data_IF_949020466926
#
_entry.id   IF_949020466926
#
_cell.length_a   1.000
_cell.length_b   1.000
_cell.length_c   1.000
_cell.angle_alpha   90.00
_cell.angle_beta   90.00
_cell.angle_gamma   90.00
#
_symmetry.space_group_name_H-M   'P 1'
#
loop_
_entity.id
_entity.type
_entity.pdbx_description
1 polymer ?
#
# COMPACT_ATOMS: atom_id res chain seq x y z
N UNK A 1 65.26 56.29 1.15
CA UNK A 1 64.76 57.52 0.08
C UNK A 1 64.01 56.43 -0.63
N UNK A 2 63.53 57.31 -1.61
CA UNK A 2 62.30 56.73 -2.86
C UNK A 2 61.07 55.81 -2.23
N UNK A 3 59.85 56.26 -2.71
CA UNK A 3 58.94 55.86 -2.65
C UNK A 3 58.23 55.06 -3.88
N UNK A 4 56.98 55.23 -4.32
CA UNK A 4 56.03 54.52 -3.83
C UNK A 4 55.16 53.87 -4.92
N UNK A 5 53.98 53.15 -4.20
CA UNK A 5 52.93 52.41 -4.97
C UNK A 5 52.60 52.07 -6.64
N UNK A 6 51.80 51.46 -6.58
CA UNK A 6 50.83 50.81 -7.19
C UNK A 6 50.78 49.20 -8.25
N UNK A 7 49.80 49.01 -8.53
CA UNK A 7 49.45 47.63 -9.28
C UNK A 7 50.36 46.68 -10.04
N UNK A 8 49.74 45.27 -9.39
CA UNK A 8 49.30 44.00 -9.92
C UNK A 8 48.50 43.64 -8.88
N UNK A 9 47.13 43.46 -9.15
CA UNK A 9 45.99 42.82 -9.01
C UNK A 9 46.54 41.72 -10.33
N UNK A 10 47.19 40.59 -10.00
CA UNK A 10 46.65 39.16 -11.12
C UNK A 10 46.76 38.21 -10.13
N UNK A 11 45.57 37.38 -9.78
CA UNK A 11 45.12 36.23 -9.89
C UNK A 11 45.91 34.90 -9.08
N UNK A 12 45.48 34.95 -7.70
CA UNK A 12 45.62 34.06 -6.78
C UNK A 12 44.25 32.82 -7.33
N UNK A 13 44.59 31.33 -7.45
CA UNK A 13 43.34 30.68 -8.39
C UNK A 13 43.20 31.06 -9.76
N UNK A 14 43.69 30.10 -10.59
CA UNK A 14 43.33 29.01 -11.91
C UNK A 14 44.22 28.40 -12.13
N UNK A 15 44.13 27.06 -13.18
CA UNK A 15 44.39 26.67 -14.18
C UNK A 15 46.10 25.87 -14.02
N UNK A 16 45.86 24.48 -13.72
CA UNK A 16 46.14 23.67 -14.98
C UNK A 16 47.65 23.78 -15.40
N UNK A 17 48.35 22.17 -15.73
CA UNK A 17 48.34 21.61 -16.50
C UNK A 17 49.80 20.34 -16.26
N UNK A 18 48.81 18.88 -16.32
CA UNK A 18 49.41 17.74 -16.86
C UNK A 18 50.89 17.07 -16.28
N UNK A 19 50.98 15.89 -15.82
CA UNK A 19 51.22 14.98 -16.22
C UNK A 19 51.22 13.35 -15.17
N UNK A 20 50.13 12.70 -15.88
CA UNK A 20 50.11 11.04 -15.75
C UNK A 20 50.57 10.19 -14.54
N UNK A 21 50.47 8.76 -14.63
CA UNK A 21 48.95 8.07 -14.15
C UNK A 21 49.34 7.40 -12.60
N UNK A 22 48.23 6.87 -12.23
CA UNK A 22 48.77 5.83 -11.15
C UNK A 22 47.59 5.31 -10.88
N UNK A 23 47.34 3.80 -11.13
CA UNK A 23 47.03 2.31 -11.32
C UNK A 23 45.55 2.25 -10.50
N UNK A 24 44.45 1.81 -11.29
CA UNK A 24 43.49 1.41 -10.54
C UNK A 24 43.39 0.32 -10.06
N UNK A 25 43.91 0.35 -8.80
CA UNK A 25 43.65 -1.21 -7.64
C UNK A 25 42.34 -1.81 -7.97
N UNK A 26 42.70 -2.87 -7.81
CA UNK A 26 41.59 -4.09 -7.98
C UNK A 26 41.44 -5.26 -6.95
N UNK A 27 40.98 -4.59 -5.70
CA UNK A 27 40.53 -5.17 -4.97
C UNK A 27 39.66 -4.64 -4.00
N UNK A 28 38.36 -3.91 -3.89
CA UNK A 28 37.20 -3.98 -3.61
C UNK A 28 35.91 -4.24 -3.93
N UNK A 29 35.14 -5.56 -3.89
CA UNK A 29 33.88 -5.85 -3.92
C UNK A 29 33.39 -5.10 -3.47
N UNK A 30 32.65 -4.96 -3.79
CA UNK A 30 31.44 -3.92 -3.68
C UNK A 30 30.08 -5.06 -3.40
N UNK A 31 28.83 -5.03 -2.79
CA UNK A 31 27.94 -5.88 -2.67
C UNK A 31 26.80 -5.84 -4.08
N UNK A 32 26.69 -6.77 -4.45
CA UNK A 32 25.94 -6.51 -5.89
C UNK A 32 24.71 -5.01 -5.46
N UNK A 33 25.01 -4.33 -6.52
CA UNK A 33 23.42 -3.48 -6.76
C UNK A 33 22.41 -4.34 -7.07
N UNK A 34 21.27 -4.79 -6.36
CA UNK A 34 20.34 -5.12 -6.83
C UNK A 34 19.98 -3.88 -7.69
N UNK A 35 19.89 -4.55 -8.91
CA UNK A 35 19.62 -3.65 -10.36
C UNK A 35 17.92 -3.46 -9.41
N UNK A 36 17.38 -2.53 -8.94
CA UNK A 36 16.12 -1.97 -8.88
C UNK A 36 15.50 -1.31 -9.53
N UNK A 37 14.88 -2.05 -10.43
CA UNK A 37 13.92 -2.15 -11.93
C UNK A 37 13.15 -0.60 -11.39
N UNK A 38 13.09 0.14 -12.54
CA UNK A 38 12.33 1.57 -12.64
C UNK A 38 10.81 1.34 -12.01
N UNK A 39 10.40 2.53 -10.95
CA UNK A 39 9.38 2.20 -9.96
C UNK A 39 8.04 1.98 -11.28
N UNK A 40 7.94 0.51 -11.02
CA UNK A 40 7.02 0.35 -11.96
C UNK A 40 5.77 0.91 -11.15
N UNK A 41 4.64 1.23 -12.01
CA UNK A 41 3.81 1.81 -12.09
C UNK A 41 2.34 0.95 -11.36
N UNK A 42 2.77 0.41 -10.27
CA UNK A 42 2.37 -0.33 -9.22
C UNK A 42 0.33 0.03 -9.04
N UNK A 43 -0.40 -0.67 -9.46
CA UNK A 43 -2.09 -0.60 -9.42
C UNK A 43 -2.45 -0.33 -8.45
N UNK A 44 -1.53 -0.58 -6.74
CA UNK A 44 -1.84 -0.89 -5.56
C UNK A 44 -2.64 -2.34 -5.26
N UNK A 45 -3.05 -3.33 -6.54
CA UNK A 45 -3.42 -4.62 -6.17
C UNK A 45 -2.82 -5.64 -5.79
N UNK A 46 -3.40 -6.72 -4.99
CA UNK A 46 -2.48 -7.42 -4.16
C UNK A 46 -1.97 -8.35 -4.90
N UNK A 47 -2.59 -8.76 -6.52
CA UNK A 47 -2.38 -9.52 -7.76
C UNK A 47 -1.41 -8.67 -8.93
N UNK A 48 -1.32 -7.48 -9.11
CA UNK A 48 -1.33 -6.61 -9.68
C UNK A 48 0.28 -7.59 -10.48
N UNK A 49 1.30 -7.81 -10.03
CA UNK A 49 2.37 -8.31 -10.47
C UNK A 49 1.82 -9.44 -11.00
N UNK A 50 0.85 -10.39 -11.19
CA UNK A 50 0.10 -11.64 -11.89
C UNK A 50 -0.52 -11.41 -12.93
N UNK A 51 -1.35 -10.03 -12.57
CA UNK A 51 -2.42 -9.26 -14.03
C UNK A 51 -1.08 -9.09 -14.84
N UNK A 52 0.15 -8.10 -14.41
CA UNK A 52 0.92 -7.88 -15.06
C UNK A 52 1.58 -9.12 -16.01
N UNK A 53 2.25 -10.24 -15.58
CA UNK A 53 2.51 -10.99 -16.28
C UNK A 53 1.83 -11.45 -17.02
N UNK A 54 0.70 -12.04 -16.48
CA UNK A 54 -0.44 -12.74 -18.06
C UNK A 54 -0.64 -11.87 -19.19
N UNK A 55 -0.82 -10.24 -18.71
CA UNK A 55 -0.95 -9.53 -20.04
C UNK A 55 0.15 -9.11 -20.56
N UNK A 56 1.54 -9.15 -20.30
CA UNK A 56 2.93 -8.91 -20.89
C UNK A 56 2.85 -10.40 -21.70
N UNK A 57 3.09 -11.37 -21.18
CA UNK A 57 2.65 -13.26 -22.36
C UNK A 57 1.90 -12.79 -23.18
N UNK A 58 0.43 -12.31 -22.73
CA UNK A 58 -0.66 -12.12 -23.71
C UNK A 58 -0.08 -11.44 -25.00
N UNK A 59 0.29 -10.38 -24.84
CA UNK A 59 0.93 -9.00 -25.58
C UNK A 59 2.09 -9.74 -26.93
N UNK A 60 2.73 -10.46 -26.40
CA UNK A 60 3.28 -11.22 -26.95
C UNK A 60 2.52 -12.20 -28.00
N UNK A 61 1.89 -12.58 -27.92
CA UNK A 61 1.25 -13.06 -29.36
C UNK A 61 0.01 -11.98 -30.20
N UNK A 62 0.61 -12.04 -31.45
CA UNK A 62 0.29 -11.08 -32.48
C UNK A 62 -1.12 -10.85 -32.42
N UNK A 63 -2.27 -11.96 -32.16
CA UNK A 63 -3.64 -11.77 -32.93
C UNK A 63 -4.23 -11.26 -31.66
N UNK A 64 -3.61 -12.03 -30.51
CA UNK A 64 -4.39 -11.55 -29.02
C UNK A 64 -4.01 -10.09 -29.30
N UNK A 65 -2.59 -9.19 -29.33
CA UNK A 65 -2.25 -7.98 -29.01
C UNK A 65 -3.03 -6.80 -30.30
N UNK A 66 -3.42 -7.37 -31.28
CA UNK A 66 -4.04 -6.80 -32.14
C UNK A 66 -5.67 -6.70 -31.33
N UNK A 67 -6.34 -7.61 -30.88
CA UNK A 67 -7.69 -7.67 -30.53
C UNK A 67 -7.20 -6.79 -29.32
N UNK A 68 -5.92 -6.63 -28.30
CA UNK A 68 -6.57 -5.75 -27.10
C UNK A 68 -6.51 -4.59 -27.12
N UNK A 69 -5.56 -3.89 -28.81
CA UNK A 69 -5.89 -2.88 -28.85
C UNK A 69 -6.99 -2.01 -29.60
N UNK A 70 -7.62 -3.20 -30.12
CA UNK A 70 -8.65 -2.47 -30.76
C UNK A 70 -10.12 -2.79 -30.32
N UNK A 71 -10.14 -3.23 -28.98
CA UNK A 71 -11.28 -3.27 -28.26
C UNK A 71 -11.53 -2.92 -27.25
N UNK A 72 -12.53 -1.35 -27.26
CA UNK A 72 -13.35 -0.97 -25.93
C UNK A 72 -13.43 -1.87 -24.49
N UNK A 73 -13.03 -0.60 -23.59
CA UNK A 73 -12.88 -0.91 -22.57
C UNK A 73 -14.12 -1.74 -21.73
N UNK A 74 -15.50 -1.22 -22.17
CA UNK A 74 -16.45 -2.06 -22.14
C UNK A 74 -17.10 -2.81 -22.65
N UNK A 75 -16.42 -3.46 -23.90
CA UNK A 75 -16.35 -4.95 -24.75
C UNK A 75 -15.47 -6.10 -23.68
N UNK A 76 -14.17 -5.42 -23.25
CA UNK A 76 -13.49 -6.12 -22.55
C UNK A 76 -14.21 -6.54 -21.02
N UNK A 77 -14.43 -5.52 -20.83
CA UNK A 77 -15.45 -6.08 -19.73
C UNK A 77 -16.82 -6.68 -19.59
N UNK A 78 -17.34 -7.09 -20.37
CA UNK A 78 -18.20 -7.82 -21.05
C UNK A 78 -17.50 -9.35 -21.52
N UNK A 79 -16.42 -9.05 -21.59
CA UNK A 79 -15.53 -10.87 -21.34
C UNK A 79 -15.26 -11.19 -23.26
N UNK A 80 -15.61 -10.32 -23.91
CA UNK A 80 -15.25 -10.23 -25.39
C UNK A 80 -13.95 -10.83 -25.74
N UNK A 81 -12.84 -9.93 -25.00
CA UNK A 81 -11.39 -10.52 -25.18
C UNK A 81 -11.01 -11.68 -24.38
N UNK A 82 -11.64 -12.28 -23.37
CA UNK A 82 -11.72 -13.11 -22.65
C UNK A 82 -11.30 -14.78 -23.75
N UNK A 83 -12.50 -14.48 -24.40
CA UNK A 83 -12.72 -15.27 -25.43
C UNK A 83 -11.41 -15.60 -26.99
N UNK A 84 -11.06 -14.15 -27.00
CA UNK A 84 -9.93 -14.61 -28.35
C UNK A 84 -8.82 -15.27 -27.34
N UNK A 85 -8.54 -15.98 -26.40
CA UNK A 85 -8.22 -16.53 -25.74
C UNK A 85 -7.65 -18.19 -26.61
N UNK A 86 -8.56 -18.33 -27.17
CA UNK A 86 -8.95 -20.07 -27.66
C UNK A 86 -7.94 -19.86 -28.64
N UNK A 87 -7.81 -19.04 -29.59
CA UNK A 87 -6.75 -18.58 -30.72
C UNK A 87 -5.33 -18.01 -30.16
N UNK A 88 -5.22 -17.89 -28.97
CA UNK A 88 -3.47 -17.67 -28.48
C UNK A 88 -2.63 -19.09 -28.95
N UNK A 89 -1.13 -18.72 -28.96
CA UNK A 89 -0.23 -19.50 -29.25
C UNK A 89 -0.05 -20.93 -28.68
N UNK A 90 0.02 -22.03 -28.41
CA UNK A 90 0.42 -23.02 -27.17
C UNK A 90 1.81 -22.74 -26.47
N UNK A 91 2.79 -22.14 -27.01
CA UNK A 91 3.65 -21.36 -26.28
C UNK A 91 2.87 -20.36 -25.14
N UNK A 92 2.34 -19.65 -25.63
CA UNK A 92 1.60 -18.83 -24.57
C UNK A 92 0.93 -19.43 -23.80
N UNK A 93 -0.08 -19.99 -24.05
CA UNK A 93 -0.95 -20.91 -23.15
C UNK A 93 0.19 -21.88 -22.22
N UNK A 94 0.81 -22.82 -22.84
CA UNK A 94 1.81 -23.22 -21.44
C UNK A 94 2.79 -21.80 -20.04
N UNK A 95 2.58 -21.09 -20.86
CA UNK A 95 3.30 -19.70 -19.77
C UNK A 95 2.16 -19.56 -19.11
N UNK A 96 0.74 -19.07 -19.37
CA UNK A 96 -0.33 -19.27 -18.63
C UNK A 96 -0.70 -20.37 -17.58
N UNK A 97 -0.50 -21.50 -17.98
CA UNK A 97 -0.77 -22.41 -17.45
C UNK A 97 0.24 -22.42 -16.00
N UNK A 98 1.26 -21.96 -16.30
CA UNK A 98 2.62 -21.81 -15.36
C UNK A 98 2.26 -20.70 -14.08
N UNK A 99 2.24 -19.19 -14.65
CA UNK A 99 1.53 -18.17 -13.93
C UNK A 99 0.56 -18.58 -13.24
N UNK A 100 -0.51 -19.14 -13.50
CA UNK A 100 -1.66 -19.49 -13.09
C UNK A 100 -0.99 -20.47 -11.81
N UNK A 101 -0.18 -21.33 -11.94
CA UNK A 101 -0.23 -22.23 -10.51
C UNK A 101 1.14 -21.99 -9.76
N UNK A 102 2.00 -20.75 -10.14
CA UNK A 102 2.75 -20.27 -9.44
C UNK A 102 1.31 -19.51 -8.12
N UNK A 103 0.73 -18.69 -9.06
CA UNK A 103 -0.04 -17.67 -8.18
C UNK A 103 -1.06 -18.58 -7.27
N UNK A 104 -1.37 -19.79 -7.74
CA UNK A 104 -2.23 -20.68 -6.49
C UNK A 104 -1.27 -20.70 -5.61
N UNK A 105 0.09 -21.18 -6.02
CA UNK A 105 1.24 -21.55 -4.78
C UNK A 105 1.32 -20.01 -3.66
N UNK A 106 1.31 -19.23 -4.55
CA UNK A 106 1.79 -18.28 -3.59
C UNK A 106 0.14 -17.48 -2.72
N UNK A 107 -0.70 -17.77 -3.09
CA UNK A 107 -2.32 -17.86 -2.25
C UNK A 107 -2.41 -18.83 -1.20
N UNK A 108 -1.69 -19.83 -1.51
CA UNK A 108 -1.80 -20.90 -0.80
C UNK A 108 -0.56 -20.71 0.38
N UNK A 109 0.64 -20.39 0.32
CA UNK A 109 1.26 -19.32 1.43
C UNK A 109 0.75 -18.51 1.88
N UNK A 110 0.36 -17.78 1.54
CA UNK A 110 -0.54 -16.59 2.19
C UNK A 110 -1.64 -17.28 2.86
N UNK A 111 -2.34 -17.64 3.03
CA UNK A 111 -3.38 -18.80 3.54
C UNK A 111 -2.54 -19.62 4.61
N UNK A 112 -1.51 -19.73 4.42
CA UNK A 112 -0.81 -21.01 5.80
C UNK A 112 -0.05 -19.96 6.33
N UNK A 113 0.34 -18.65 6.27
CA UNK A 113 1.19 -17.88 7.03
C UNK A 113 0.03 -17.23 7.70
N UNK A 114 -1.52 -16.47 7.57
CA UNK A 114 -2.24 -16.18 8.63
C UNK A 114 -2.81 -17.47 9.20
N UNK A 115 -3.12 -19.16 8.60
CA UNK A 115 -3.20 -19.77 10.11
C UNK A 115 -2.29 -19.81 11.27
N UNK A 116 -0.66 -19.54 10.49
CA UNK A 116 0.10 -19.93 11.81
C UNK A 116 0.53 -18.63 12.55
N UNK A 117 0.08 -17.38 12.11
CA UNK A 117 -0.22 -16.69 12.74
C UNK A 117 -1.22 -16.32 13.78
N UNK A 118 -2.66 -17.21 13.47
CA UNK A 118 -3.60 -16.60 14.62
C UNK A 118 -3.81 -17.69 15.21
N UNK A 119 -2.54 -18.77 15.22
CA UNK A 119 -2.70 -19.99 16.57
C UNK A 119 -3.63 -21.00 16.15
N UNK A 120 -4.09 -21.52 14.73
CA UNK A 120 -4.82 -22.44 14.64
C UNK A 120 -3.66 -23.95 14.59
N UNK A 121 -2.91 -24.05 15.43
CA UNK A 121 -2.20 -24.75 14.88
C UNK A 121 -2.85 -26.46 14.81
N UNK A 122 -3.06 -26.95 13.77
CA UNK A 122 -3.28 -28.72 13.43
C UNK A 122 -5.17 -28.61 13.19
N UNK A 123 -5.87 -27.80 12.76
CA UNK A 123 -6.91 -28.38 11.96
C UNK A 123 -6.70 -28.62 10.55
N UNK A 124 -7.39 -29.75 10.22
CA UNK A 124 -7.38 -30.11 8.82
C UNK A 124 -7.94 -29.02 7.80
N UNK A 125 -6.92 -28.09 7.33
CA UNK A 125 -7.77 -26.69 6.63
C UNK A 125 -8.08 -27.46 5.13
N UNK A 126 -8.91 -27.16 4.84
CA UNK A 126 -9.55 -26.83 3.29
C UNK A 126 -8.53 -25.63 2.84
N UNK A 127 -7.93 -25.82 2.21
CA UNK A 127 -7.19 -24.89 1.62
C UNK A 127 -8.10 -24.58 0.26
N UNK A 128 -8.91 -25.69 -0.16
CA UNK A 128 -9.64 -25.09 -1.41
C UNK A 128 -10.80 -24.62 -0.80
N UNK A 129 -11.25 -24.64 0.30
CA UNK A 129 -12.19 -23.31 0.53
C UNK A 129 -12.19 -21.94 0.90
N UNK A 130 -10.90 -22.14 1.30
CA UNK A 130 -10.07 -20.78 1.61
C UNK A 130 -9.56 -19.93 -0.21
N UNK A 131 -9.13 -20.66 -0.57
CA UNK A 131 -9.02 -19.89 -1.65
C UNK A 131 -10.09 -19.19 -2.73
N UNK A 132 -11.61 -19.83 -2.06
CA UNK A 132 -12.66 -19.03 -2.47
C UNK A 132 -12.77 -17.41 -2.41
N UNK A 133 -11.98 -17.23 -1.75
CA UNK A 133 -12.04 -15.08 -1.69
C UNK A 133 -11.34 -14.78 -2.28
N UNK A 134 -10.47 -15.24 -3.24
CA UNK A 134 -9.52 -14.91 -3.92
C UNK A 134 -10.37 -14.59 -5.62
N UNK A 135 -11.25 -13.85 -5.98
CA UNK A 135 -12.11 -14.01 -6.68
C UNK A 135 -11.50 -13.51 -8.65
N UNK A 136 -9.95 -13.11 -8.61
CA UNK A 136 -9.44 -13.32 -9.46
C UNK A 136 -8.90 -14.65 -10.51
N UNK A 137 -9.33 -15.46 -9.64
CA UNK A 137 -8.83 -16.96 -10.23
C UNK A 137 -9.85 -18.03 -10.18
N UNK A 138 -9.67 -18.78 -11.01
CA UNK A 138 -10.65 -20.47 -11.18
C UNK A 138 -9.72 -21.45 -10.02
N UNK A 139 -10.40 -21.17 -8.60
CA UNK A 139 -9.68 -22.61 -7.77
C UNK A 139 -10.16 -23.87 -8.15
N UNK A 140 -11.19 -23.64 -8.93
CA UNK A 140 -11.74 -25.08 -9.06
C UNK A 140 -10.75 -26.15 -10.19
N UNK A 141 -10.26 -25.38 -10.97
CA UNK A 141 -8.91 -25.67 -11.46
C UNK A 141 -7.76 -25.13 -11.57
N UNK A 142 -6.64 -25.53 -10.76
CA UNK A 142 -5.50 -24.76 -10.70
C UNK A 142 -4.20 -25.02 -11.44
N UNK A 143 -4.66 -25.69 -12.53
CA UNK A 143 -3.57 -26.42 -13.45
C UNK A 143 -3.47 -25.36 -14.70
N UNK A 144 -4.43 -25.13 -15.33
CA UNK A 144 -4.57 -24.35 -16.52
C UNK A 144 -5.22 -23.40 -16.51
N UNK A 145 -4.78 -22.37 -17.26
CA UNK A 145 -5.55 -21.00 -17.49
C UNK A 145 -6.34 -21.25 -18.75
N UNK A 146 -7.48 -20.93 -18.63
CA UNK A 146 -8.92 -20.73 -19.13
C UNK A 146 -9.54 -19.59 -19.43
N UNK A 147 -10.56 -19.55 -20.44
CA UNK A 147 -10.94 -18.21 -20.56
C UNK A 147 -11.77 -17.70 -19.36
N UNK A 148 -11.91 -18.62 -18.65
CA UNK A 148 -12.66 -18.33 -17.55
C UNK A 148 -11.69 -17.55 -16.42
N UNK A 149 -10.38 -17.76 -16.28
CA UNK A 149 -9.39 -16.99 -15.54
C UNK A 149 -9.47 -15.71 -16.19
N UNK A 150 -9.26 -15.53 -17.15
CA UNK A 150 -8.80 -14.19 -17.54
C UNK A 150 -9.87 -13.57 -17.47
N UNK A 151 -11.02 -14.07 -18.30
CA UNK A 151 -12.03 -13.34 -17.71
C UNK A 151 -12.45 -12.59 -16.13
N UNK A 152 -12.24 -13.63 -15.43
CA UNK A 152 -12.49 -13.24 -13.89
C UNK A 152 -11.26 -12.53 -13.16
N UNK A 153 -9.93 -12.81 -14.20
CA UNK A 153 -8.53 -11.91 -13.62
C UNK A 153 -9.03 -10.28 -14.09
N UNK A 154 -9.86 -10.42 -15.17
CA UNK A 154 -9.74 -8.74 -15.97
C UNK A 154 -11.14 -8.08 -14.96
N UNK A 155 -12.10 -8.95 -14.44
CA UNK A 155 -13.37 -8.19 -13.97
C UNK A 155 -13.24 -8.43 -12.23
N UNK A 156 -12.25 -9.11 -11.77
CA UNK A 156 -11.89 -8.70 -10.50
C UNK A 156 -10.73 -7.45 -10.61
N UNK A 157 -9.87 -7.84 -11.53
CA UNK A 157 -9.03 -6.00 -11.33
C UNK A 157 -9.77 -4.89 -11.73
N UNK A 158 -10.42 -5.02 -13.17
CA UNK A 158 -11.47 -3.89 -13.47
C UNK A 158 -12.13 -3.16 -11.92
N UNK A 159 -13.15 -4.45 -11.44
CA UNK A 159 -13.90 -4.05 -9.83
C UNK A 159 -13.25 -3.70 -9.20
N UNK A 160 -11.66 -3.90 -8.76
CA UNK A 160 -11.32 -3.77 -7.31
C UNK A 160 -10.15 -2.36 -7.83
N UNK A 161 -9.98 -1.95 -9.10
CA UNK A 161 -9.20 -0.52 -9.65
C UNK A 161 -10.81 0.58 -9.46
N UNK A 162 -11.79 0.10 -9.83
CA UNK A 162 -12.65 1.17 -9.71
C UNK A 162 -13.35 1.30 -8.24
N UNK A 163 -13.44 0.77 -7.67
CA UNK A 163 -13.19 0.48 -5.97
C UNK A 163 -12.11 0.85 -5.24
N UNK A 164 -10.83 0.63 -5.34
CA UNK A 164 -10.08 1.45 -4.61
C UNK A 164 -9.71 2.02 -4.10
N UNK A 165 -9.65 3.45 -4.78
CA UNK A 165 -10.42 4.52 -4.01
C UNK A 165 -11.24 4.77 -3.00
N UNK A 166 -12.21 4.17 -3.53
CA UNK A 166 -13.06 3.91 -2.41
C UNK A 166 -12.79 3.40 -1.30
N UNK A 167 -12.33 2.29 -1.15
CA UNK A 167 -11.97 1.53 -0.23
C UNK A 167 -11.17 2.20 0.61
N UNK A 168 -10.24 3.18 0.21
CA UNK A 168 -9.11 4.05 0.86
C UNK A 168 -9.80 5.05 1.34
N UNK A 169 -10.56 5.71 0.70
CA UNK A 169 -11.99 6.51 1.14
C UNK A 169 -12.27 6.35 2.84
N UNK A 170 -12.64 4.62 2.96
CA UNK A 170 -13.55 4.50 3.61
C UNK A 170 -12.61 4.01 4.90
N UNK A 171 -10.83 3.59 5.14
CA UNK A 171 -9.92 3.50 5.75
C UNK A 171 -9.71 4.61 6.24
N UNK A 172 -9.54 5.54 5.41
CA UNK A 172 -9.30 7.11 5.91
C UNK A 172 -10.53 7.59 6.61
N UNK A 173 -11.50 7.30 6.46
CA UNK A 173 -12.80 7.65 7.38
C UNK A 173 -12.77 7.21 8.86
N UNK A 174 -12.02 5.91 8.68
CA UNK A 174 -12.09 5.36 9.82
C UNK A 174 -11.16 5.66 10.69
N UNK A 175 -9.70 5.87 10.07
CA UNK A 175 -8.66 6.31 10.69
C UNK A 175 -9.18 7.51 11.42
N UNK A 176 -9.60 8.12 10.67
CA UNK A 176 -10.09 10.32 11.65
C UNK A 176 -11.02 9.76 12.54
N UNK A 177 -12.59 9.10 12.53
CA UNK A 177 -12.91 8.84 13.43
C UNK A 177 -12.47 7.35 14.67
N UNK A 178 -11.23 6.84 14.16
CA UNK A 178 -10.76 6.25 15.50
C UNK A 178 -9.85 7.35 16.39
N UNK A 179 -9.21 8.36 15.67
CA UNK A 179 -8.50 9.31 16.29
C UNK A 179 -9.55 10.25 16.94
N UNK A 180 -10.36 10.84 16.74
CA UNK A 180 -11.14 11.55 17.59
C UNK A 180 -11.99 10.67 18.85
N UNK A 181 -12.31 9.77 18.20
CA UNK A 181 -12.52 8.52 19.23
C UNK A 181 -11.60 8.32 20.61
N UNK A 182 -10.40 8.27 20.30
CA UNK A 182 -9.17 8.14 21.06
C UNK A 182 -9.25 9.80 22.30
N UNK A 183 -9.36 10.66 21.51
CA UNK A 183 -9.17 11.82 22.13
C UNK A 183 -10.31 12.03 22.83
N UNK A 184 -11.71 11.92 22.38
CA UNK A 184 -12.95 11.64 23.15
C UNK A 184 -12.02 10.86 24.44
N UNK A 185 -11.91 9.49 24.57
CA UNK A 185 -11.80 8.72 25.70
C UNK A 185 -10.61 9.28 26.57
N UNK A 186 -9.47 9.84 25.91
CA UNK A 186 -8.37 10.61 26.14
C UNK A 186 -8.80 11.22 27.33
N UNK A 187 -9.76 12.53 27.14
CA UNK A 187 -10.71 13.52 28.09
C UNK A 187 -11.29 13.28 28.73
N UNK A 188 -11.45 11.90 28.82
CA UNK A 188 -12.60 11.50 29.82
C UNK A 188 -11.68 11.52 30.97
N UNK A 189 -10.04 10.68 30.86
CA UNK A 189 -9.48 10.20 31.94
C UNK A 189 -8.83 10.72 32.51
N UNK A 190 -8.92 12.26 32.52
CA UNK A 190 -8.07 13.58 32.41
C UNK A 190 -9.15 14.12 33.66
N UNK A 191 -8.36 15.17 34.62
CA UNK A 191 -9.69 15.92 35.44
C UNK A 191 -9.72 17.40 34.36
N UNK A 192 -10.39 18.11 35.38
CA UNK A 192 -11.13 19.44 34.95
C UNK A 192 -9.95 20.63 34.26
N UNK A 193 -8.72 20.48 35.24
CA UNK A 193 -7.91 21.55 34.94
C UNK A 193 -6.70 20.70 33.53
N UNK A 194 -6.70 19.60 33.34
CA UNK A 194 -5.70 18.70 32.46
C UNK A 194 -6.53 18.91 31.36
N UNK A 195 -7.35 18.66 31.20
CA UNK A 195 -9.06 18.52 30.15
C UNK A 195 -8.98 19.80 29.40
N UNK A 196 -9.39 21.21 30.44
CA UNK A 196 -9.00 22.08 29.94
C UNK A 196 -7.59 22.57 28.78
N UNK A 197 -6.94 22.26 29.21
CA UNK A 197 -5.36 22.51 28.71
C UNK A 197 -5.13 21.67 27.61
N UNK A 198 -5.87 20.85 27.14
CA UNK A 198 -5.72 19.36 26.14
C UNK A 198 -6.51 19.99 24.94
N UNK A 199 -7.40 20.47 25.66
CA UNK A 199 -8.20 21.13 25.16
C UNK A 199 -7.81 22.36 24.08
N UNK A 200 -7.22 23.57 24.99
CA UNK A 200 -6.84 24.59 24.39
C UNK A 200 -5.31 23.93 23.54
N UNK A 201 -4.83 23.11 24.03
CA UNK A 201 -3.26 22.68 23.05
C UNK A 201 -3.91 21.96 21.66
N UNK A 202 -5.27 21.00 21.76
CA UNK A 202 -5.57 20.84 20.54
C UNK A 202 -6.31 22.00 19.81
N UNK A 203 -6.83 23.18 20.33
CA UNK A 203 -7.30 24.34 19.16
C UNK A 203 -6.33 24.75 18.63
N UNK A 204 -4.90 25.01 19.56
CA UNK A 204 -4.26 25.74 18.85
C UNK A 204 -3.47 25.04 18.01
N UNK A 205 -3.13 23.62 17.91
CA UNK A 205 -2.45 23.08 16.70
C UNK A 205 -3.91 23.24 15.44
N UNK A 206 -4.68 22.97 15.89
CA UNK A 206 -5.95 23.08 14.73
C UNK A 206 -5.24 24.42 14.08
N UNK A 207 -5.57 25.40 14.91
CA UNK A 207 -5.34 27.07 14.61
C UNK A 207 -3.57 26.90 13.73
N UNK A 208 -2.63 26.25 14.23
CA UNK A 208 -1.47 26.39 13.37
C UNK A 208 -1.26 25.33 12.13
N UNK A 209 -1.84 24.28 12.55
CA UNK A 209 -2.41 23.39 10.29
C UNK A 209 -3.44 24.74 9.77
N UNK A 210 -4.53 24.82 10.23
CA UNK A 210 -5.01 26.04 9.03
C UNK A 210 -4.74 27.06 8.66
N UNK A 211 -3.44 27.90 9.63
CA UNK A 211 -2.46 28.62 9.30
C UNK A 211 -1.23 28.33 7.97
N UNK A 212 -2.18 28.35 6.78
CA UNK A 212 -0.69 27.98 5.63
C UNK A 212 -1.27 28.57 4.51
N UNK A 213 -0.16 28.75 3.74
CA UNK A 213 0.00 29.30 2.37
C UNK A 213 -1.23 28.88 1.51
N UNK A 214 -2.11 29.93 0.78
CA UNK A 214 -3.35 29.13 -0.28
C UNK A 214 -2.73 28.20 -0.98
N UNK A 215 -3.12 27.38 -1.19
CA UNK A 215 -3.02 26.07 -1.93
C UNK A 215 -3.83 26.11 -3.38
N UNK A 216 -3.24 25.79 -4.57
CA UNK A 216 -3.81 25.99 -5.95
C UNK A 216 -4.97 25.25 -6.15
N UNK A 217 -5.63 25.20 -6.82
CA UNK A 217 -6.15 24.10 -7.85
C UNK A 217 -5.92 23.19 -7.81
N UNK A 218 -5.87 21.25 -8.04
CA UNK A 218 -5.55 20.67 -8.47
C UNK A 218 -5.76 20.55 -10.35
N UNK A 219 -4.69 20.35 -11.11
CA UNK A 219 -4.57 20.50 -12.30
C UNK A 219 -4.42 21.99 -13.34
N UNK A 220 -4.59 22.86 -11.88
CA UNK A 220 -4.99 24.80 -12.45
C UNK A 220 -3.41 24.90 -13.16
N UNK A 221 -3.76 26.45 -13.89
CA UNK A 221 -2.56 26.95 -14.27
C UNK A 221 -1.30 27.35 -13.20
N UNK A 222 -2.27 27.58 -12.18
CA UNK A 222 -1.58 28.44 -11.28
C UNK A 222 -0.16 27.45 -10.69
N UNK A 223 -1.12 26.14 -10.10
CA UNK A 223 -0.62 24.83 -9.59
C UNK A 223 0.69 24.54 -10.44
N UNK A 224 0.27 24.14 -11.91
CA UNK A 224 1.80 23.45 -12.80
C UNK A 224 2.37 24.64 -13.09
N UNK A 225 2.18 25.75 -13.47
CA UNK A 225 3.19 27.08 -13.50
C UNK A 225 4.01 26.78 -12.37
N UNK A 226 3.75 26.60 -10.37
CA UNK A 226 4.55 26.57 -9.72
C UNK A 226 5.29 24.89 -9.92
N UNK A 227 4.64 23.80 -10.20
CA UNK A 227 5.98 23.05 -10.65
C UNK A 227 6.82 23.80 -11.52
N UNK A 228 6.72 24.12 -12.74
CA UNK A 228 7.70 24.68 -13.52
C UNK A 228 8.61 25.42 -12.92
N UNK A 229 8.37 26.30 -12.22
CA UNK A 229 9.11 27.72 -11.66
C UNK A 229 9.91 26.40 -10.65
N UNK A 230 9.42 25.99 -9.78
CA UNK A 230 10.19 25.40 -8.84
C UNK A 230 10.95 24.06 -8.86
N UNK A 231 9.86 23.28 -9.66
CA UNK A 231 10.48 21.59 -9.89
C UNK A 231 11.73 22.08 -10.73
N UNK A 232 10.96 22.81 -12.09
CA UNK A 232 12.09 22.26 -13.18
C UNK A 232 13.28 23.64 -13.45
N UNK A 233 12.99 24.50 -12.53
CA UNK A 233 14.07 25.94 -12.65
C UNK A 233 13.76 26.94 -13.81
N UNK A 234 12.13 26.57 -14.51
CA UNK A 234 11.34 27.21 -15.91
C UNK A 234 11.06 28.59 -15.37
N UNK A 235 11.06 29.58 -16.16
CA UNK A 235 10.58 30.69 -16.41
C UNK A 235 8.91 30.87 -16.34
N UNK A 236 8.21 31.17 -15.09
CA UNK A 236 7.10 30.71 -15.56
C UNK A 236 6.21 32.08 -16.80
N UNK A 237 7.04 32.57 -17.18
CA UNK A 237 6.17 33.22 -18.27
C UNK A 237 6.29 32.93 -19.76
N UNK A 238 6.95 31.32 -19.59
CA UNK A 238 7.44 30.91 -20.70
C UNK A 238 6.72 28.99 -20.61
N UNK A 239 6.04 29.17 -19.91
CA UNK A 239 4.97 28.19 -19.36
C UNK A 239 4.63 27.49 -21.06
N UNK A 240 4.73 26.40 -21.31
CA UNK A 240 4.00 25.66 -22.53
C UNK A 240 3.05 24.49 -21.81
N UNK A 241 2.27 24.18 -21.77
CA UNK A 241 1.36 23.24 -21.73
C UNK A 241 1.96 21.58 -22.26
N UNK A 242 2.44 21.86 -23.60
CA UNK A 242 3.29 20.42 -24.32
C UNK A 242 4.41 19.88 -23.89
N UNK A 243 5.34 21.54 -23.38
CA UNK A 243 6.45 20.97 -22.76
C UNK A 243 6.51 20.41 -21.41
N UNK A 244 5.86 20.76 -20.82
CA UNK A 244 5.30 20.51 -19.31
C UNK A 244 4.68 19.03 -19.49
N UNK A 245 4.46 18.33 -20.32
CA UNK A 245 3.67 17.18 -20.09
C UNK A 245 4.57 15.97 -20.59
N UNK A 246 5.63 16.37 -21.15
CA UNK A 246 7.02 15.45 -21.70
C UNK A 246 8.03 15.53 -21.11
N UNK A 247 7.79 16.95 -20.04
CA UNK A 247 9.12 17.00 -18.91
C UNK A 247 8.98 15.78 -17.42
N UNK A 248 7.31 15.95 -17.08
CA UNK A 248 6.82 15.03 -16.40
C UNK A 248 6.40 13.78 -16.55
N UNK A 249 6.42 12.95 -18.15
CA UNK A 249 6.16 12.08 -18.41
C UNK A 249 7.49 11.00 -18.18
N UNK A 250 7.86 10.78 -16.82
CA UNK A 250 8.54 10.54 -16.35
C UNK A 250 9.44 8.78 -17.30
N UNK A 251 8.35 8.49 -17.69
CA UNK A 251 8.77 7.10 -18.38
C UNK A 251 8.58 7.18 -19.76
N UNK A 252 8.18 8.30 -20.26
CA UNK A 252 8.32 8.15 -21.83
C UNK A 252 7.14 7.55 -22.58
N UNK A 253 6.05 7.23 -21.82
CA UNK A 253 5.25 6.44 -22.51
C UNK A 253 4.41 6.96 -23.60
N UNK A 254 3.90 8.24 -22.79
CA UNK A 254 3.34 9.41 -24.07
C UNK A 254 1.27 9.76 -22.67
N UNK A 255 1.69 9.49 -21.77
CA UNK A 255 0.66 9.35 -21.02
C UNK A 255 0.99 9.99 -19.46
N UNK A 256 0.28 10.48 -18.75
CA UNK A 256 0.23 10.89 -17.13
C UNK A 256 -0.61 9.19 -16.96
N UNK A 257 0.63 8.71 -15.50
CA UNK A 257 -0.44 7.79 -14.68
C UNK A 257 -0.61 8.56 -13.57
N UNK A 258 -1.12 7.66 -12.72
CA UNK A 258 -1.72 8.11 -11.38
C UNK A 258 -0.23 8.83 -10.65
N UNK A 259 0.76 7.84 -10.72
CA UNK A 259 2.08 8.21 -9.94
C UNK A 259 2.15 9.79 -10.21
N UNK A 260 2.52 10.00 -11.54
CA UNK A 260 3.10 10.92 -12.11
C UNK A 260 2.28 12.06 -12.03
N UNK A 261 0.94 12.07 -11.94
CA UNK A 261 -0.35 13.34 -11.39
C UNK A 261 0.15 13.33 -9.98
N UNK A 262 0.12 12.90 -8.90
CA UNK A 262 0.64 12.44 -7.45
C UNK A 262 1.24 13.09 -7.14
N UNK A 263 3.02 12.88 -8.25
CA UNK A 263 4.07 14.02 -8.43
C UNK A 263 4.15 15.29 -8.45
N UNK A 264 2.81 15.87 -9.13
CA UNK A 264 2.36 17.00 -9.21
C UNK A 264 2.02 17.79 -8.05
N UNK A 265 1.27 17.12 -7.43
CA UNK A 265 -0.16 17.57 -6.06
C UNK A 265 1.63 17.81 -5.07
N UNK A 266 2.73 17.17 -5.15
CA UNK A 266 3.66 17.41 -3.75
C UNK A 266 4.15 18.78 -2.82
N UNK A 267 4.03 19.73 -3.73
CA UNK A 267 4.96 20.78 -3.84
C UNK A 267 3.59 21.46 -3.42
N UNK A 268 2.12 21.07 -3.68
CA UNK A 268 1.19 22.06 -3.35
C UNK A 268 0.94 21.51 -1.86
N UNK A 269 0.60 19.84 -1.76
CA UNK A 269 0.74 19.50 -0.12
C UNK A 269 1.72 20.17 1.43
N UNK A 270 3.46 20.21 0.60
CA UNK A 270 4.08 20.80 1.02
C UNK A 270 4.19 21.98 2.09
N UNK A 271 2.64 22.90 1.40
CA UNK A 271 2.84 24.15 1.67
C UNK A 271 1.55 23.99 3.10
N UNK A 272 1.26 22.65 3.16
CA UNK A 272 -0.08 22.55 4.03
C UNK A 272 1.08 21.50 5.28
N UNK A 273 1.29 20.49 4.90
CA UNK A 273 2.16 19.56 5.70
C UNK A 273 3.17 19.25 5.87
N UNK A 274 3.67 19.21 6.76
CA UNK A 274 5.49 19.43 7.11
C UNK A 274 5.31 18.16 8.03
N UNK A 275 6.63 16.99 7.67
CA UNK A 275 6.38 15.54 8.33
C UNK A 275 7.05 16.25 9.82
N UNK A 276 7.82 17.58 10.07
CA UNK A 276 8.62 18.16 10.84
C UNK A 276 7.61 18.65 12.12
N UNK A 277 6.19 18.91 11.60
CA UNK A 277 5.40 19.50 12.54
C UNK A 277 4.31 18.42 13.39
N UNK A 278 3.96 18.46 14.51
CA UNK A 278 3.11 18.15 15.21
C UNK A 278 1.45 18.01 14.68
N UNK A 279 1.31 19.27 14.51
CA UNK A 279 -0.14 19.46 13.90
C UNK A 279 -0.40 18.52 12.81
N UNK A 280 0.70 18.30 12.25
CA UNK A 280 0.29 17.92 10.77
C UNK A 280 0.25 16.48 10.33
N UNK A 281 -0.66 15.49 10.07
CA UNK A 281 -0.98 14.53 9.95
C UNK A 281 -0.41 13.99 8.52
N UNK A 282 0.71 13.29 8.36
CA UNK A 282 1.54 12.33 7.03
C UNK A 282 0.22 11.56 6.35
N UNK A 283 -0.89 10.91 7.33
CA UNK A 283 -1.88 10.10 6.75
C UNK A 283 -3.03 11.37 5.89
N UNK A 284 -3.17 12.23 6.40
CA UNK A 284 -4.24 13.55 6.11
C UNK A 284 -3.00 13.96 4.78
N UNK A 285 -2.06 13.98 4.75
CA UNK A 285 -1.45 14.59 3.49
C UNK A 285 -1.77 14.13 1.99
N UNK A 286 -1.83 12.74 2.50
CA UNK A 286 -2.04 11.30 1.84
C UNK A 286 -3.18 11.30 1.26
N UNK A 287 -4.50 11.57 1.72
CA UNK A 287 -5.40 11.21 1.20
C UNK A 287 -6.12 12.54 0.56
N UNK A 288 -5.62 14.08 1.17
CA UNK A 288 -5.73 15.08 0.28
C UNK A 288 -4.78 14.40 -0.86
N UNK A 289 -3.61 13.91 -1.27
CA UNK A 289 -3.12 13.33 -2.67
C UNK A 289 -3.83 13.29 -3.62
N UNK A 290 -4.71 12.44 -2.67
CA UNK A 290 -5.41 11.46 -3.63
C UNK A 290 -7.14 12.13 -4.31
N UNK A 291 -7.21 12.37 -2.98
CA UNK A 291 -8.37 13.35 -3.56
C UNK A 291 -8.19 14.28 -4.92
N UNK A 292 -6.92 15.14 -4.50
CA UNK A 292 -6.45 15.57 -5.77
C UNK A 292 -6.23 15.11 -7.18
N UNK A 293 -5.98 14.24 -6.93
CA UNK A 293 -5.41 12.86 -7.85
C UNK A 293 -6.96 12.43 -8.90
N UNK A 294 -7.83 12.19 -7.78
CA UNK A 294 -9.47 12.06 -8.06
C UNK A 294 -10.02 12.87 -8.72
N UNK A 295 -9.88 14.24 -8.51
CA UNK A 295 -10.49 15.35 -9.37
C UNK A 295 -9.49 15.65 -10.69
N UNK A 296 -8.49 15.53 -10.53
CA UNK A 296 -7.88 16.02 -12.06
C UNK A 296 -8.59 14.75 -12.78
N UNK A 297 -8.24 13.59 -11.97
CA UNK A 297 -8.48 12.52 -13.50
C UNK A 297 -10.28 12.15 -13.70
N UNK A 298 -11.46 12.94 -12.91
CA UNK A 298 -12.53 12.95 -13.61
C UNK A 298 -12.70 14.27 -14.35
N UNK A 299 -11.59 15.14 -13.68
CA UNK A 299 -11.83 16.56 -15.15
C UNK A 299 -11.25 16.35 -16.16
N UNK A 300 -10.23 15.52 -16.34
CA UNK A 300 -9.14 15.34 -17.73
C UNK A 300 -9.41 14.03 -18.58
N UNK A 301 -9.29 12.72 -17.67
CA UNK A 301 -9.75 11.68 -17.93
C UNK A 301 -10.75 11.45 -18.79
N UNK A 302 -11.01 11.84 -19.76
CA UNK A 302 -12.66 11.57 -20.87
C UNK A 302 -12.84 10.03 -21.37
N UNK A 303 -11.66 9.17 -21.27
CA UNK A 303 -11.75 8.02 -21.84
C UNK A 303 -12.17 7.27 -20.36
N UNK A 304 -11.79 7.92 -19.39
CA UNK A 304 -11.64 6.62 -18.11
C UNK A 304 -10.94 5.76 -18.03
N UNK A 305 -9.59 5.50 -18.65
CA UNK A 305 -8.46 4.33 -18.88
C UNK A 305 -7.89 4.30 -17.79
N UNK A 306 -7.70 5.56 -16.81
CA UNK A 306 -6.73 6.03 -15.77
C UNK A 306 -5.66 6.44 -15.82
N UNK A 307 -5.44 6.97 -17.60
CA UNK A 307 -4.05 7.48 -17.68
C UNK A 307 -4.14 8.83 -18.59
N UNK A 308 -3.96 9.90 -18.76
CA UNK A 308 -3.70 10.96 -19.11
C UNK A 308 -3.57 11.17 -20.29
N UNK A 309 -3.98 10.99 -21.40
CA UNK A 309 -2.87 11.25 -22.76
C UNK A 309 -2.71 12.66 -23.18
N UNK A 310 -1.41 12.93 -23.86
CA UNK A 310 -1.26 14.32 -24.16
C UNK A 310 -2.57 15.06 -24.68
N UNK A 311 -3.06 14.33 -25.60
CA UNK A 311 -4.07 15.64 -26.57
C UNK A 311 -5.46 15.53 -25.26
N UNK A 312 -5.29 14.79 -24.16
CA UNK A 312 -6.64 15.48 -23.17
C UNK A 312 -6.00 16.30 -22.11
N UNK A 313 -4.53 16.01 -21.79
CA UNK A 313 -4.30 16.79 -20.88
C UNK A 313 -4.40 18.35 -21.57
N UNK A 314 -3.51 18.29 -23.05
CA UNK A 314 -3.74 20.10 -23.87
C UNK A 314 -5.29 20.50 -23.70
N UNK A 315 -5.76 19.30 -24.14
CA UNK A 315 -7.79 20.12 -24.20
C UNK A 315 -7.89 20.51 -22.75
N UNK A 316 -7.23 19.94 -21.56
CA UNK A 316 -7.68 20.58 -20.58
C UNK A 316 -7.18 21.66 -20.57
N UNK A 317 -6.41 22.11 -20.58
CA UNK A 317 -5.72 23.41 -20.53
C UNK A 317 -6.06 24.78 -21.22
N UNK A 318 -7.26 23.97 -22.18
CA UNK A 318 -7.92 25.30 -22.91
C UNK A 318 -9.34 25.17 -22.33
N UNK A 319 -9.95 24.71 -20.97
CA UNK A 319 -11.10 24.79 -20.54
C UNK A 319 -10.84 25.85 -19.48
N UNK A 320 -12.40 26.63 -18.86
CA UNK A 320 -12.01 27.60 -18.17
C UNK A 320 -11.55 27.35 -16.88
N UNK A 321 -11.80 26.25 -16.44
CA UNK A 321 -11.73 25.86 -15.05
C UNK A 321 -9.46 25.96 -14.42
N UNK A 322 -9.12 25.49 -16.02
CA UNK A 322 -7.73 25.73 -15.73
C UNK A 322 -6.89 27.04 -15.75
N UNK A 323 -8.08 27.80 -16.12
CA UNK A 323 -7.72 28.96 -16.11
C UNK A 323 -8.44 30.13 -15.28
N UNK A 324 -9.52 30.14 -14.62
CA UNK A 324 -10.04 30.64 -13.55
C UNK A 324 -10.74 29.30 -12.64
N UNK A 325 -9.75 28.73 -11.73
CA UNK A 325 -10.01 27.83 -10.80
C UNK A 325 -10.99 28.35 -9.78
N UNK A 326 -11.92 27.53 -9.08
CA UNK A 326 -12.23 27.56 -7.65
C UNK A 326 -11.38 27.42 -6.55
N UNK A 327 -11.67 27.64 -5.68
CA UNK A 327 -10.53 27.27 -4.42
C UNK A 327 -10.87 25.66 -4.09
N UNK A 328 -9.17 25.17 -3.93
CA UNK A 328 -9.48 23.76 -3.18
C UNK A 328 -9.66 23.83 -1.79
N UNK A 329 -10.49 22.92 -1.05
CA UNK A 329 -11.08 22.76 0.48
C UNK A 329 -10.30 21.87 0.70
N UNK A 330 -9.30 21.88 1.58
CA UNK A 330 -8.78 20.96 2.52
C UNK A 330 -9.77 19.80 3.33
N UNK A 331 -8.88 18.62 3.62
CA UNK A 331 -9.71 18.00 4.50
C UNK A 331 -10.44 18.77 5.69
N UNK A 332 -9.52 19.70 6.42
CA UNK A 332 -10.04 20.67 7.36
C UNK A 332 -11.40 21.05 7.05
N UNK A 333 -11.74 22.12 6.06
CA UNK A 333 -12.75 22.58 5.45
C UNK A 333 -13.78 21.41 5.41
N UNK A 334 -13.74 20.33 4.69
CA UNK A 334 -14.59 19.79 4.11
C UNK A 334 -14.15 18.03 4.89
N UNK A 335 -14.96 18.05 6.06
CA UNK A 335 -14.30 16.67 6.89
C UNK A 335 -15.24 15.55 6.56
N UNK A 336 -14.27 13.99 6.27
CA UNK A 336 -15.02 13.08 5.74
C UNK A 336 -16.42 12.36 6.46
N UNK A 337 -16.32 12.84 7.85
CA UNK A 337 -17.39 11.97 8.72
C UNK A 337 -18.56 13.02 9.29
N UNK A 338 -19.67 12.73 9.14
CA UNK A 338 -20.60 13.53 10.16
C UNK A 338 -20.22 13.30 11.21
N UNK A 339 -21.04 13.88 12.45
CA UNK A 339 -21.24 13.59 13.56
C UNK A 339 -21.98 11.58 14.20
N UNK A 340 -23.10 11.86 13.18
CA UNK A 340 -23.98 10.84 13.01
C UNK A 340 -22.91 9.65 12.92
N UNK A 341 -22.09 9.67 12.08
CA UNK A 341 -21.44 8.18 11.60
C UNK A 341 -20.24 8.43 12.88
N UNK A 342 -19.85 9.26 13.47
CA UNK A 342 -19.18 8.85 14.43
C UNK A 342 -18.99 8.38 15.57
N UNK A 343 -20.30 8.63 15.92
CA UNK A 343 -21.66 8.25 16.84
C UNK A 343 -21.94 6.76 16.61
N UNK A 344 -22.46 6.08 15.43
CA UNK A 344 -22.64 4.87 15.01
C UNK A 344 -21.75 3.96 14.72
N UNK A 345 -20.05 4.64 14.81
CA UNK A 345 -18.99 3.92 15.17
C UNK A 345 -18.42 3.90 16.52
N UNK A 346 -18.54 4.54 17.23
CA UNK A 346 -18.79 4.40 19.18
C UNK A 346 -19.73 3.35 19.54
N UNK A 347 -20.55 3.51 18.71
CA UNK A 347 -21.71 2.65 19.55
C UNK A 347 -21.22 1.18 18.46
N UNK A 348 -20.34 0.61 17.27
CA UNK A 348 -20.03 -0.55 17.35
C UNK A 348 -18.25 -0.84 17.61
N UNK A 349 -17.91 -0.04 18.21
CA UNK A 349 -16.55 -0.28 19.02
C UNK A 349 -17.18 -1.11 20.48
N UNK A 350 -17.83 -0.07 21.32
CA UNK A 350 -18.48 -0.59 22.26
C UNK A 350 -19.00 -1.75 22.27
N UNK A 351 -19.82 -2.23 21.45
CA UNK A 351 -20.10 -3.69 21.32
C UNK A 351 -19.45 -4.54 20.79
N UNK A 352 -18.25 -4.35 20.41
CA UNK A 352 -17.06 -4.91 20.16
C UNK A 352 -16.27 -5.02 21.08
N UNK A 353 -15.69 -4.43 21.85
CA UNK A 353 -15.44 -4.38 23.38
C UNK A 353 -16.17 -5.13 23.99
N UNK A 354 -17.41 -5.26 24.13
CA UNK A 354 -18.28 -5.91 25.18
C UNK A 354 -18.37 -7.71 24.64
N UNK A 355 -18.22 -8.01 23.47
CA UNK A 355 -17.94 -9.34 22.77
C UNK A 355 -16.48 -9.41 23.10
N UNK A 356 -15.26 -8.76 22.79
CA UNK A 356 -14.14 -9.13 22.87
C UNK A 356 -13.95 -9.42 24.70
N UNK A 357 -14.63 -8.65 25.31
CA UNK A 357 -14.27 -9.47 26.80
C UNK A 357 -15.26 -10.42 27.39
N UNK A 358 -16.39 -10.92 26.85
CA UNK A 358 -17.28 -11.82 26.85
C UNK A 358 -15.91 -13.27 26.53
N UNK A 359 -15.71 -13.06 25.22
CA UNK A 359 -14.96 -14.06 24.83
C UNK A 359 -13.41 -14.29 25.66
N UNK A 360 -12.82 -13.04 26.18
CA UNK A 360 -11.56 -13.14 27.18
C UNK A 360 -11.71 -13.49 28.38
N UNK A 361 -13.07 -13.09 28.99
CA UNK A 361 -13.58 -14.71 30.47
C UNK A 361 -13.75 -15.47 29.77
N UNK A 362 -14.36 -16.20 28.75
CA UNK A 362 -14.37 -17.34 28.24
C UNK A 362 -13.15 -18.34 28.17
N UNK A 363 -12.11 -17.81 27.31
CA UNK A 363 -10.98 -18.39 27.29
C UNK A 363 -10.16 -18.55 28.71
N UNK A 364 -10.42 -17.38 29.51
CA UNK A 364 -9.66 -17.40 30.89
C UNK A 364 -10.12 -18.46 31.37
N UNK A 365 -11.53 -19.17 31.90
CA UNK A 365 -12.71 -20.31 32.02
C UNK A 365 -11.89 -21.56 31.68
N UNK A 366 -11.72 -21.84 30.50
CA UNK A 366 -11.09 -22.88 29.43
C UNK A 366 -9.26 -22.61 30.17
N UNK A 367 -8.88 -22.09 30.02
CA UNK A 367 -7.31 -22.03 30.72
C UNK A 367 -7.43 -22.64 31.99
N UNK A 368 -8.54 -21.83 33.12
CA UNK A 368 -8.95 -22.91 34.16
C UNK A 368 -8.50 -24.15 34.39
N UNK A 369 -9.38 -24.51 33.53
CA UNK A 369 -10.04 -26.00 32.91
C UNK A 369 -9.25 -26.53 32.85
N UNK A 370 -7.84 -26.68 31.55
CA UNK A 370 -7.09 -27.19 31.39
C UNK A 370 -6.02 -27.02 32.38
N UNK A 371 -5.83 -26.37 33.66
CA UNK A 371 -4.85 -26.14 34.65
C UNK A 371 -5.46 -27.48 35.43
N UNK A 372 -6.66 -27.36 35.77
CA UNK A 372 -7.24 -28.20 36.76
C UNK A 372 -7.29 -29.69 36.10
N UNK A 373 -7.06 -29.86 34.72
CA UNK A 373 -7.06 -31.37 33.84
C UNK A 373 -5.52 -31.86 33.86
N UNK A 374 -4.70 -30.62 33.86
CA UNK A 374 -3.42 -31.19 33.74
C UNK A 374 -2.83 -31.24 35.08
N UNK A 375 -3.33 -30.77 36.01
CA UNK A 375 -3.12 -31.08 37.72
C UNK A 375 -3.62 -32.38 38.06
N UNK A 376 -4.68 -32.78 37.78
CA UNK A 376 -5.11 -34.30 37.81
C UNK A 376 -4.62 -35.26 37.20
N UNK A 377 -4.23 -35.45 35.93
CA UNK A 377 -3.10 -36.25 34.72
C UNK A 377 -1.69 -36.00 35.32
N UNK A 378 -1.05 -34.90 35.96
CA UNK A 378 -0.10 -35.30 36.66
C UNK A 378 0.15 -35.97 38.17
N UNK A 379 -0.68 -35.97 38.65
CA UNK A 379 -1.63 -36.41 39.91
C UNK A 379 -1.70 -38.18 39.58
N UNK A 380 -2.10 -38.43 38.38
CA UNK A 380 -2.48 -40.09 38.10
C UNK A 380 -1.61 -40.32 38.25
N UNK A 381 -0.53 -39.65 36.97
CA UNK A 381 0.58 -40.16 36.52
C UNK A 381 2.09 -40.23 37.40
N UNK A 382 1.95 -39.74 38.61
CA UNK A 382 2.73 -39.79 40.00
C UNK A 382 2.21 -41.14 40.83
N UNK A 383 0.68 -41.23 40.54
CA UNK A 383 0.32 -42.41 41.26
C UNK A 383 0.46 -43.95 40.41
N UNK A 384 0.61 -44.28 39.31
CA UNK A 384 1.05 -45.44 38.13
C UNK A 384 2.50 -44.87 38.52
N UNK A 385 3.59 -44.27 38.61
CA UNK A 385 4.84 -44.30 38.69
C UNK A 385 5.16 -44.67 40.59
N UNK A 386 4.42 -44.36 41.43
CA UNK A 386 4.43 -45.24 42.61
C UNK A 386 4.18 -46.64 42.69
N UNK A 387 3.26 -46.81 41.79
CA UNK A 387 2.59 -48.08 41.89
C UNK A 387 3.75 -49.15 40.90
N UNK A 388 3.96 -48.65 39.83
CA UNK A 388 5.24 -49.54 38.90
C UNK A 388 6.58 -49.71 39.98
N UNK A 389 6.62 -48.43 40.70
CA UNK A 389 8.30 -48.73 41.31
C UNK A 389 7.82 -49.77 42.96
N UNK A 390 6.90 -49.60 43.69
CA UNK A 390 6.37 -50.49 44.51
C UNK A 390 6.25 -52.02 43.89
N UNK A 391 5.66 -52.45 42.56
CA UNK A 391 6.17 -53.46 41.63
C UNK A 391 7.44 -53.79 41.74
N UNK A 392 8.05 -52.95 41.29
CA UNK A 392 9.84 -53.59 41.04
C UNK A 392 10.01 -53.86 42.67
N UNK A 393 10.05 -53.19 43.37
CA UNK A 393 10.84 -53.39 44.81
C UNK A 393 10.24 -54.71 45.39
N UNK A 394 8.99 -55.67 45.21
CA UNK A 394 8.32 -56.46 45.46
C UNK A 394 9.06 -57.81 44.56
N UNK A 395 9.52 -57.49 43.79
CA UNK A 395 10.60 -58.28 43.02
C UNK A 395 12.27 -58.35 43.12
N UNK A 396 13.03 -57.89 44.08
CA UNK A 396 13.82 -58.54 44.70
C UNK A 396 14.16 -60.27 44.59
N UNK A 397 14.99 -60.89 44.45
CA UNK A 397 15.02 -62.53 44.82
C UNK A 397 16.29 -62.28 46.00
N UNK A 398 15.37 -63.18 47.13
CA UNK A 398 15.95 -63.34 48.42
C UNK A 398 16.76 -64.21 48.03
N UNK A 399 18.20 -64.00 47.85
CA UNK A 399 19.52 -65.08 47.94
C UNK A 399 18.92 -65.60 48.95
N UNK A 400 18.94 -67.30 48.72
CA UNK A 400 18.74 -68.14 50.14
C UNK A 400 20.22 -68.89 50.45
N UNK A 401 20.19 -68.81 51.67
CA UNK A 401 20.89 -69.51 52.43
C UNK A 401 20.93 -70.66 52.56
N UNK A 402 22.55 -71.22 51.67
CA UNK A 402 22.29 -72.47 52.05
C UNK A 402 23.65 -72.73 53.15
N UNK A 403 22.79 -73.92 54.18
CA UNK A 403 24.42 -73.95 54.70
C UNK A 403 24.45 -74.56 56.21
N UNK A 404 24.12 -75.81 56.27
CA UNK A 404 24.84 -75.89 57.27
C UNK A 404 24.34 -76.09 58.71
N UNK A 405 24.14 -77.01 59.75
CA UNK A 405 24.71 -78.56 60.17
C UNK A 405 22.96 -79.42 60.94
#
# INVERSE_FOLDING_TARGET
>A
MWGPSHFCLIMCLWACLDALPVAVDKTKVSPPVEDVEPPESDTGLHYDRYLREVIDFLEKDPHFREKLHNTDMEDIKQGKLAKELDFVSHHVRTKLDELKRQEVNRLRTLIKVKQDMNGEKGMTVDHKALLKQFEHLNHMNPYTFEVEDLDRLIKSATNDLENFDKERHEDFKKYEMTKEHERKEHLKTLDEEARQKEEEHYEEMKKKHADHPKINHPGSQDQLKEVWEDADGLDPNEFDPKTFFNLHDTNGDGYFDEQELEALFTKELEKVYDPTHEEDDMMEMEEERLRMREHVMNEVDTNRDRLVSRDEFITATNRKEFLEPDGWETLEQNPMYTEEELREFEQHLALEEQDLNLRSNELLKQREELERQQEQLNAQKMELQQECWGLKCTHQPGSGPGGEQ
#
